data_IF_570403987388
#
_entry.id   IF_570403987388
#
_cell.length_a   1.000
_cell.length_b   1.000
_cell.length_c   1.000
_cell.angle_alpha   90.00
_cell.angle_beta   90.00
_cell.angle_gamma   90.00
#
_symmetry.space_group_name_H-M   'P 1'
#
loop_
_entity.id
_entity.type
_entity.pdbx_description
1 polymer ?
#
# COMPACT_ATOMS: atom_id res chain seq x y z
N UNK A 1 -8.25 10.42 12.65
CA UNK A 1 -8.00 9.29 11.40
C UNK A 1 -8.96 8.46 11.18
N UNK A 2 -9.72 7.36 12.20
CA UNK A 2 -10.44 6.38 12.09
C UNK A 2 -11.92 7.10 11.84
N UNK A 3 -12.08 8.35 12.93
CA UNK A 3 -13.58 9.23 12.49
C UNK A 3 -13.59 9.42 10.83
N UNK A 4 -12.53 9.98 10.24
CA UNK A 4 -12.64 10.03 8.59
C UNK A 4 -12.70 9.14 7.56
N UNK A 5 -12.21 7.79 8.29
CA UNK A 5 -12.82 6.23 7.58
C UNK A 5 -14.23 6.20 7.97
N UNK A 6 -14.20 6.42 9.03
CA UNK A 6 -15.76 5.96 9.23
C UNK A 6 -16.76 6.75 8.91
N UNK A 7 -16.92 8.14 8.42
CA UNK A 7 -17.63 9.38 7.96
C UNK A 7 -17.59 8.55 6.33
N UNK A 8 -16.49 7.99 5.88
CA UNK A 8 -16.25 7.69 4.34
C UNK A 8 -17.17 6.41 4.49
N UNK A 9 -17.77 5.63 5.16
CA UNK A 9 -18.48 4.16 5.23
C UNK A 9 -17.26 2.89 4.74
N UNK A 10 -15.73 3.40 5.18
CA UNK A 10 -14.53 2.31 4.88
C UNK A 10 -14.08 1.57 5.97
N UNK A 11 -14.77 2.01 6.81
CA UNK A 11 -15.29 1.01 8.48
C UNK A 11 -15.84 1.33 8.92
N UNK A 12 -16.68 0.10 9.18
CA UNK A 12 -18.36 0.14 10.06
C UNK A 12 -18.11 -0.74 10.97
N UNK A 13 -17.39 -0.28 12.01
CA UNK A 13 -17.44 -0.61 13.60
C UNK A 13 -18.78 -1.68 13.87
N UNK A 14 -18.86 -2.95 14.30
CA UNK A 14 -19.72 -3.64 15.01
C UNK A 14 -20.09 -2.42 16.56
N UNK A 15 -21.71 -2.47 16.09
CA UNK A 15 -21.52 -1.68 18.02
C UNK A 15 -22.01 -3.18 18.86
N UNK A 16 -21.45 -3.28 19.78
CA UNK A 16 -21.35 -3.85 20.76
C UNK A 16 -22.93 -3.64 21.74
N UNK A 17 -23.62 -4.50 22.57
CA UNK A 17 -24.96 -3.76 23.25
C UNK A 17 -24.26 -2.67 23.99
N UNK A 18 -23.28 -2.45 24.35
CA UNK A 18 -22.93 -1.64 25.75
C UNK A 18 -22.48 -0.96 25.30
N UNK A 19 -22.95 -0.55 23.59
CA UNK A 19 -22.54 1.09 22.88
C UNK A 19 -21.03 0.90 22.71
N UNK A 20 -20.18 0.16 23.00
CA UNK A 20 -18.70 0.23 22.52
C UNK A 20 -18.48 -0.07 20.86
N UNK A 21 -17.42 0.44 19.99
CA UNK A 21 -16.91 0.33 18.84
C UNK A 21 -16.36 -1.16 18.94
N UNK A 22 -16.92 -2.31 18.30
CA UNK A 22 -15.84 -2.92 17.95
C UNK A 22 -15.27 -2.85 16.84
N UNK A 23 -14.07 -3.01 16.80
CA UNK A 23 -13.23 -3.32 15.12
C UNK A 23 -12.54 -4.32 14.87
N UNK A 24 -13.55 -5.48 14.93
CA UNK A 24 -12.84 -6.67 14.89
C UNK A 24 -11.79 -6.65 13.58
N UNK A 25 -10.93 -8.13 13.71
CA UNK A 25 -9.69 -8.06 12.58
C UNK A 25 -10.26 -8.05 11.37
N UNK A 26 -10.89 -7.93 10.82
CA UNK A 26 -11.00 -7.53 9.65
C UNK A 26 -11.04 -5.95 9.32
N UNK A 27 -11.71 -5.03 10.42
CA UNK A 27 -11.12 -3.65 10.38
C UNK A 27 -9.80 -3.37 10.33
N UNK A 28 -9.20 -4.12 10.98
CA UNK A 28 -7.43 -3.65 11.07
C UNK A 28 -6.85 -4.31 9.83
N UNK A 29 -6.68 -5.06 9.16
CA UNK A 29 -6.73 -5.71 7.53
C UNK A 29 -6.92 -4.50 7.18
N UNK A 30 -8.02 -3.77 6.99
CA UNK A 30 -8.81 -3.25 5.55
C UNK A 30 -7.77 -1.66 5.95
N UNK A 31 -7.75 -1.36 7.14
CA UNK A 31 -7.13 0.15 7.14
C UNK A 31 -5.72 -0.35 7.51
N UNK A 32 -4.88 -1.58 7.39
CA UNK A 32 -3.48 -1.47 6.62
C UNK A 32 -3.46 -1.86 5.34
N UNK A 33 -4.01 -2.15 4.60
CA UNK A 33 -4.17 -1.77 2.82
C UNK A 33 -5.18 -0.69 2.97
N UNK A 34 -5.65 0.33 3.00
CA UNK A 34 -5.84 1.29 3.04
C UNK A 34 -4.31 2.43 3.27
N UNK A 35 -4.31 2.16 4.07
CA UNK A 35 -2.99 2.73 4.48
C UNK A 35 -1.50 2.73 3.36
N UNK A 36 -1.70 1.19 3.32
CA UNK A 36 -0.32 1.10 2.31
C UNK A 36 -0.44 1.71 0.99
N UNK A 37 -1.67 1.65 0.61
CA UNK A 37 -2.26 2.32 -0.60
C UNK A 37 -2.24 4.01 -0.67
N UNK A 38 -2.62 4.74 0.47
CA UNK A 38 -2.27 6.13 0.41
C UNK A 38 -0.78 6.00 0.47
N UNK A 39 0.13 5.41 1.11
CA UNK A 39 1.51 5.88 1.57
C UNK A 39 2.41 5.73 0.34
N UNK A 40 1.44 4.93 -0.89
CA UNK A 40 2.11 4.19 -2.22
C UNK A 40 2.42 5.29 -2.76
N UNK A 41 0.87 6.30 -2.79
CA UNK A 41 0.72 7.83 -3.21
C UNK A 41 -0.37 7.70 -4.17
N UNK A 42 -1.67 6.95 -3.86
CA UNK A 42 -2.65 6.87 -4.20
C UNK A 42 -3.47 8.14 -3.49
N UNK A 43 -4.25 8.85 -4.08
CA UNK A 43 -5.22 9.74 -3.40
C UNK A 43 -7.00 9.13 -2.64
N UNK A 44 -6.78 9.36 -1.46
CA UNK A 44 -7.81 8.45 -0.72
C UNK A 44 -9.16 8.69 -1.71
N UNK A 45 -9.93 9.42 -2.35
CA UNK A 45 -10.59 9.16 -3.12
C UNK A 45 -10.27 7.54 -4.26
N UNK A 46 -9.60 7.72 -4.76
CA UNK A 46 -9.33 6.61 -5.85
C UNK A 46 -9.56 5.60 -4.93
N UNK A 47 -8.60 5.24 -3.52
CA UNK A 47 -8.86 4.14 -2.81
C UNK A 47 -10.19 3.86 -2.86
N UNK A 48 -11.06 4.83 -1.52
CA UNK A 48 -12.65 4.64 -1.95
C UNK A 48 -13.17 3.75 -2.86
N UNK A 49 -13.09 4.40 -4.34
CA UNK A 49 -13.72 3.57 -5.59
C UNK A 49 -13.16 2.29 -5.31
N UNK A 50 -11.54 1.73 -5.25
CA UNK A 50 -10.74 0.40 -5.54
C UNK A 50 -11.13 -0.42 -4.23
N UNK A 51 -11.31 -0.08 -2.81
CA UNK A 51 -12.00 -0.67 -1.69
C UNK A 51 -12.68 -2.06 -2.17
N UNK A 52 -13.54 -1.78 -2.70
CA UNK A 52 -14.55 -2.82 -2.56
C UNK A 52 -14.01 -4.02 -3.67
N UNK A 53 -13.18 -3.73 -4.11
CA UNK A 53 -12.05 -4.42 -5.19
C UNK A 53 -11.03 -5.51 -4.33
N UNK A 54 -10.91 -4.82 -3.25
CA UNK A 54 -9.67 -5.15 -2.41
C UNK A 54 -9.72 -6.32 -1.29
N UNK A 55 -11.14 -6.65 -0.81
CA UNK A 55 -11.82 -7.65 0.01
C UNK A 55 -11.78 -8.69 -0.74
N UNK A 56 -12.15 -10.31 -0.30
CA UNK A 56 -11.88 -11.74 -1.06
C UNK A 56 -12.95 -11.79 -2.22
N UNK A 57 -12.04 -12.50 -3.04
CA UNK A 57 -13.04 -13.28 -4.30
C UNK A 57 -14.42 -12.72 -4.71
N UNK A 58 -15.02 -11.69 -4.40
CA UNK A 58 -16.16 -11.42 -5.12
C UNK A 58 -15.63 -10.26 -6.29
N UNK A 59 -16.22 -11.02 -7.71
CA UNK A 59 -16.34 -10.37 -8.76
C UNK A 59 -16.52 -9.14 -9.05
N UNK A 60 -15.63 -8.54 -9.38
CA UNK A 60 -15.14 -7.01 -9.42
C UNK A 60 -16.33 -6.74 -10.35
N UNK A 61 -17.53 -5.81 -9.29
CA UNK A 61 -18.71 -5.39 -9.40
C UNK A 61 -18.17 -3.72 -9.51
N UNK A 62 -17.76 -3.28 -10.65
CA UNK A 62 -18.11 -1.82 -11.00
C UNK A 62 -19.26 -1.37 -11.69
N UNK A 63 -20.13 -1.12 -10.39
CA UNK A 63 -21.26 -0.07 -10.58
C UNK A 63 -21.51 1.59 -10.39
N UNK A 64 -21.75 2.00 -11.65
CA UNK A 64 -21.79 2.94 -12.22
C UNK A 64 -19.97 3.66 -12.66
N UNK A 65 -19.56 3.48 -13.62
CA UNK A 65 -18.40 4.18 -14.12
C UNK A 65 -18.32 5.81 -14.54
N UNK A 66 -17.81 6.74 -13.46
CA UNK A 66 -17.62 7.74 -14.01
C UNK A 66 -17.20 8.35 -15.45
N UNK A 67 -17.36 8.81 -16.27
CA UNK A 67 -16.82 9.25 -17.00
C UNK A 67 -15.05 9.52 -16.54
N UNK A 68 -14.59 9.07 -17.07
CA UNK A 68 -12.62 9.35 -16.72
C UNK A 68 -11.87 8.39 -15.94
N UNK A 69 -12.80 8.32 -14.77
CA UNK A 69 -12.25 7.44 -13.71
C UNK A 69 -11.07 6.18 -14.42
N UNK A 70 -11.23 5.42 -15.32
CA UNK A 70 -10.41 4.87 -15.84
C UNK A 70 -8.75 5.66 -16.07
N UNK A 71 -9.04 6.86 -16.68
CA UNK A 71 -7.92 7.49 -17.41
C UNK A 71 -7.37 7.91 -16.01
N UNK A 72 -7.91 8.22 -14.85
CA UNK A 72 -7.37 8.73 -13.49
C UNK A 72 -6.63 7.48 -13.08
N UNK A 73 -7.13 6.45 -13.12
CA UNK A 73 -6.88 5.31 -12.55
C UNK A 73 -5.45 4.43 -13.36
N UNK A 74 -5.66 5.13 -14.55
CA UNK A 74 -3.95 4.68 -15.43
C UNK A 74 -3.19 5.45 -15.34
N UNK A 75 -3.23 6.30 -15.34
CA UNK A 75 -2.25 7.34 -14.59
C UNK A 75 -1.58 7.83 -13.51
N UNK A 76 -2.45 7.30 -12.31
CA UNK A 76 -1.74 6.56 -10.85
C UNK A 76 -1.30 5.51 -11.00
N UNK A 77 -1.47 4.02 -11.95
CA UNK A 77 -0.78 3.02 -12.06
C UNK A 77 0.80 3.74 -12.69
N UNK A 78 0.45 3.86 -13.61
CA UNK A 78 1.49 4.38 -14.59
C UNK A 78 2.65 5.10 -13.69
N UNK A 79 2.31 5.64 -12.71
CA UNK A 79 3.14 6.65 -12.08
C UNK A 79 3.62 6.00 -10.98
N UNK A 80 2.60 4.79 -10.21
CA UNK A 80 3.12 3.85 -9.14
C UNK A 80 4.26 3.37 -10.17
N UNK A 81 4.30 2.62 -11.42
CA UNK A 81 5.33 1.29 -12.02
C UNK A 81 6.60 2.51 -12.16
N UNK A 82 6.54 4.22 -12.33
CA UNK A 82 8.14 4.50 -12.85
C UNK A 82 8.54 4.82 -11.36
N UNK A 83 7.49 5.27 -9.96
CA UNK A 83 8.01 5.13 -8.42
C UNK A 83 8.68 3.57 -8.54
N UNK A 84 8.42 2.36 -8.93
CA UNK A 84 9.02 1.11 -8.34
C UNK A 84 10.08 0.69 -9.06
N UNK A 85 10.34 1.38 -10.28
CA UNK A 85 11.26 1.04 -11.12
C UNK A 85 12.46 2.04 -10.82
N UNK A 86 12.56 3.36 -10.21
CA UNK A 86 12.96 4.44 -9.65
C UNK A 86 13.70 2.97 -8.21
N UNK A 87 12.68 3.18 -7.20
CA UNK A 87 13.56 2.60 -6.16
C UNK A 87 13.79 1.28 -6.12
N UNK A 88 13.69 0.84 -7.13
CA UNK A 88 14.09 -0.85 -7.62
C UNK A 88 15.67 -0.62 -7.74
N UNK A 89 16.11 0.89 -8.63
CA UNK A 89 17.40 1.33 -9.69
C UNK A 89 18.08 1.17 -7.89
N UNK A 90 17.59 2.06 -7.14
CA UNK A 90 18.20 2.76 -6.33
C UNK A 90 18.57 1.57 -4.90
N UNK A 91 17.33 0.70 -4.85
CA UNK A 91 17.89 -0.55 -3.85
C UNK A 91 19.17 -1.67 -4.37
N UNK A 92 19.38 -1.55 -5.57
CA UNK A 92 19.85 -2.26 -6.39
C UNK A 92 21.43 -1.56 -6.14
N UNK A 93 21.51 -0.59 -6.31
CA UNK A 93 22.55 0.45 -6.14
C UNK A 93 22.90 -0.10 -4.68
N UNK A 94 22.42 0.51 -4.09
CA UNK A 94 22.69 0.10 -2.05
C UNK A 94 22.81 -1.22 -2.05
N UNK A 95 22.40 -2.04 -2.51
CA UNK A 95 22.99 -3.30 -2.14
C UNK A 95 24.22 -3.91 -3.04
N UNK A 96 24.69 -3.01 -4.29
CA UNK A 96 25.91 -3.08 -4.95
C UNK A 96 27.09 -2.65 -4.44
N UNK A 97 26.55 -1.72 -3.15
CA UNK A 97 27.80 -0.86 -2.77
C UNK A 97 27.94 -1.58 -1.21
N UNK A 98 26.64 -2.46 -0.87
CA UNK A 98 26.65 -3.11 0.42
C UNK A 98 28.21 -4.22 -0.04
N UNK A 99 27.76 -5.24 -0.72
CA UNK A 99 28.22 -6.15 -1.62
C UNK A 99 29.94 -5.62 -1.43
N UNK A 100 30.68 -4.70 -2.25
CA UNK A 100 31.57 -3.73 -2.32
C UNK A 100 32.07 -3.29 -0.88
N UNK A 101 31.38 -3.07 -0.09
CA UNK A 101 32.10 -2.75 1.29
C UNK A 101 32.51 -4.28 2.38
N UNK A 102 31.10 -5.19 2.23
CA UNK A 102 31.75 -5.97 2.53
C UNK A 102 33.04 -7.07 2.55
N UNK A 103 33.23 -7.29 0.86
CA UNK A 103 33.86 -7.60 0.25
C UNK A 103 35.94 -7.05 0.65
N UNK A 104 35.66 -5.72 0.88
CA UNK A 104 36.59 -4.65 1.28
C UNK A 104 37.14 -5.44 2.75
N UNK A 105 35.93 -5.41 4.03
CA UNK A 105 36.34 -5.13 5.34
C UNK A 105 36.66 -7.50 5.35
N UNK A 106 36.21 -7.94 4.16
CA UNK A 106 37.21 -9.35 4.20
C UNK A 106 38.17 -9.40 3.37
N UNK A 107 38.66 -8.70 2.91
CA UNK A 107 39.87 -8.83 2.35
C UNK A 107 41.12 -8.26 3.76
N UNK A 108 40.67 -7.22 4.26
CA UNK A 108 41.30 -6.94 5.23
C UNK A 108 41.77 -7.73 6.26
N UNK A 109 40.86 -8.82 6.51
CA UNK A 109 40.99 -10.07 7.81
C UNK A 109 42.30 -11.10 7.27
N UNK A 110 42.55 -11.28 5.75
CA UNK A 110 43.28 -12.24 5.76
C UNK A 110 45.05 -12.22 5.96
N UNK A 111 45.65 -12.83 6.39
CA UNK A 111 47.28 -12.54 7.20
C UNK A 111 47.85 -13.16 5.74
N UNK A 112 49.01 -11.94 5.67
CA UNK A 112 50.04 -12.16 4.51
C UNK A 112 51.07 -13.39 5.29
N UNK A 113 51.14 -14.78 4.68
CA UNK A 113 52.20 -15.65 5.21
C UNK A 113 53.38 -15.41 4.94
#
# INVERSE_FOLDING_TARGET
MLRYYEEQGLIQPIREANGYRDYGEYLVERVGKIRGLIDSGIPSRIVLEILPCLDQEQAIVVRNIEPGLRDLLVQERDRMTQKIAFLTSNRDALSRYIAAVDVRAGRSGAPAG
#
